data_IF_210695875120
#
_entry.id   IF_210695875120
#
_cell.length_a   1.000
_cell.length_b   1.000
_cell.length_c   1.000
_cell.angle_alpha   90.00
_cell.angle_beta   90.00
_cell.angle_gamma   90.00
#
_symmetry.space_group_name_H-M   'P 1'
#
loop_
_entity.id
_entity.type
_entity.pdbx_description
1 polymer ?
#
# COMPACT_ATOMS: atom_id res chain seq x y z
N UNK A 1 0.32 14.55 0.68
CA UNK A 1 -0.88 14.74 -0.27
C UNK A 1 -0.60 15.54 -1.67
N UNK A 2 -1.13 14.85 -2.79
CA UNK A 2 -0.95 15.71 -4.06
C UNK A 2 -2.34 15.60 -4.76
N UNK A 3 -2.48 16.71 -5.04
CA UNK A 3 -4.15 17.58 -5.45
C UNK A 3 -3.63 17.59 -7.03
N UNK A 4 -4.39 16.90 -8.38
CA UNK A 4 -4.16 17.44 -9.59
C UNK A 4 -5.79 16.98 -10.27
N UNK A 5 -6.01 17.86 -11.11
CA UNK A 5 -7.30 17.81 -11.73
C UNK A 5 -8.29 17.13 -11.02
N UNK A 6 -8.92 17.77 -9.79
CA UNK A 6 -9.69 17.15 -8.84
C UNK A 6 -9.69 15.48 -8.30
N UNK A 7 -8.58 15.11 -8.65
CA UNK A 7 -7.81 13.98 -7.68
C UNK A 7 -6.88 14.03 -6.76
N UNK A 8 -7.27 13.27 -5.82
CA UNK A 8 -6.18 13.18 -4.56
C UNK A 8 -5.80 12.08 -4.87
N UNK A 9 -4.17 12.20 -4.85
CA UNK A 9 -3.33 11.20 -4.37
C UNK A 9 -2.36 11.01 -2.91
N UNK A 10 -2.02 9.95 -2.31
CA UNK A 10 -1.64 9.47 -1.20
C UNK A 10 -0.26 9.05 -1.32
N UNK A 11 0.64 9.63 -1.02
CA UNK A 11 1.97 9.23 -1.55
C UNK A 11 2.38 8.88 0.02
N UNK A 12 2.27 7.64 0.45
CA UNK A 12 2.95 6.79 1.62
C UNK A 12 4.05 6.82 2.56
N UNK A 13 4.35 6.66 1.11
CA UNK A 13 6.14 6.92 1.66
C UNK A 13 6.57 5.10 2.59
N UNK A 14 7.45 5.20 3.33
CA UNK A 14 7.73 4.10 4.54
C UNK A 14 6.73 4.67 5.80
N UNK A 15 6.28 3.32 5.89
CA UNK A 15 4.95 3.67 7.05
C UNK A 15 4.22 2.77 7.63
N UNK A 16 4.01 2.79 9.05
CA UNK A 16 3.67 1.41 9.52
C UNK A 16 2.08 1.69 9.55
N UNK A 17 1.17 0.30 10.54
CA UNK A 17 -0.23 1.14 10.77
C UNK A 17 -0.42 1.60 12.02
N UNK A 18 -0.95 2.59 11.64
CA UNK A 18 -2.26 3.39 13.13
C UNK A 18 -3.00 4.17 12.63
N UNK A 19 -3.32 5.12 13.91
CA UNK A 19 -4.90 5.61 14.18
C UNK A 19 -5.14 6.45 12.82
N UNK A 20 -4.20 7.16 12.61
CA UNK A 20 -4.02 8.12 11.88
C UNK A 20 -4.85 8.96 10.27
N UNK A 21 -4.24 7.37 10.26
CA UNK A 21 -5.04 7.39 8.91
C UNK A 21 -6.31 7.22 8.69
N UNK A 22 -7.02 7.04 9.44
CA UNK A 22 -8.91 6.94 9.99
C UNK A 22 -9.13 8.58 9.75
N UNK A 23 -8.25 9.51 10.54
CA UNK A 23 -8.66 10.54 10.46
C UNK A 23 -8.29 11.53 9.53
N UNK A 24 -6.91 11.52 8.54
CA UNK A 24 -6.54 11.18 7.40
C UNK A 24 -7.96 11.23 6.42
N UNK A 25 -8.27 9.97 6.70
CA UNK A 25 -9.64 9.93 5.56
C UNK A 25 -10.85 10.31 5.75
N UNK A 26 -11.19 10.49 7.56
CA UNK A 26 -12.29 11.46 7.41
C UNK A 26 -11.98 13.29 7.05
N UNK A 27 -10.92 13.52 7.28
CA UNK A 27 -10.43 14.80 6.67
C UNK A 27 -9.98 15.06 4.99
N UNK A 28 -8.90 14.54 4.82
CA UNK A 28 -9.17 14.72 3.31
C UNK A 28 -9.93 13.61 2.15
N UNK A 29 -10.50 12.26 2.89
CA UNK A 29 -10.84 11.10 1.74
C UNK A 29 -12.18 11.77 0.94
N UNK A 30 -12.84 10.73 -0.16
CA UNK A 30 -11.95 9.69 -0.74
C UNK A 30 -10.45 9.96 -1.04
N UNK A 31 -9.63 9.01 -1.22
CA UNK A 31 -8.61 9.62 -2.19
C UNK A 31 -8.64 8.85 -3.13
N UNK A 32 -8.21 9.16 -4.63
CA UNK A 32 -8.33 8.39 -5.71
C UNK A 32 -7.52 7.56 -5.73
N UNK A 33 -6.14 7.57 -5.67
CA UNK A 33 -5.64 6.87 -5.57
C UNK A 33 -4.28 6.47 -4.86
N UNK A 34 -4.11 5.60 -4.14
CA UNK A 34 -2.93 5.67 -2.31
C UNK A 34 -1.52 4.90 -3.01
N UNK A 35 -0.32 5.19 -2.50
CA UNK A 35 0.94 4.26 -3.09
C UNK A 35 1.55 4.31 -1.81
N UNK A 36 1.97 3.17 -1.05
CA UNK A 36 1.56 2.59 -0.18
C UNK A 36 2.54 1.45 -0.11
N UNK A 37 3.75 1.07 0.69
CA UNK A 37 4.31 -0.01 0.99
C UNK A 37 4.51 -1.15 1.23
N UNK A 38 4.55 -2.17 0.77
CA UNK A 38 4.09 -3.68 1.10
C UNK A 38 5.42 -4.08 1.11
N UNK A 39 6.26 -4.03 1.31
CA UNK A 39 7.46 -4.67 2.04
C UNK A 39 8.05 -3.96 2.89
N UNK A 40 9.44 -4.63 3.07
CA UNK A 40 9.94 -4.61 4.33
C UNK A 40 9.55 -4.79 5.79
N UNK A 41 8.88 -5.97 5.93
CA UNK A 41 7.91 -5.91 6.96
C UNK A 41 8.10 -6.94 7.90
N UNK A 42 9.14 -8.28 7.69
CA UNK A 42 9.54 -8.76 8.82
C UNK A 42 11.00 -8.88 9.66
N UNK A 43 10.93 -7.77 9.96
CA UNK A 43 11.80 -7.78 11.15
C UNK A 43 11.99 -8.41 12.80
N UNK A 44 11.51 -9.72 12.16
CA UNK A 44 11.97 -10.83 13.54
C UNK A 44 13.54 -11.26 13.60
N UNK A 45 13.45 -11.54 14.82
CA UNK A 45 13.52 -11.53 16.09
C UNK A 45 13.62 -9.53 16.46
N UNK A 46 14.28 -8.74 16.19
CA UNK A 46 14.78 -7.22 15.88
C UNK A 46 13.12 -6.67 16.58
N UNK A 47 11.89 -7.22 15.45
CA UNK A 47 10.66 -6.91 16.28
C UNK A 47 9.79 -7.61 16.91
N UNK A 48 8.83 -7.70 17.92
CA UNK A 48 8.91 -8.70 18.84
C UNK A 48 7.72 -9.74 18.44
N UNK A 49 7.36 -9.37 16.57
CA UNK A 49 6.08 -10.29 16.23
C UNK A 49 6.64 -10.68 14.64
N UNK A 50 6.44 -11.61 14.30
CA UNK A 50 6.95 -12.22 13.00
C UNK A 50 5.91 -11.18 12.28
N UNK A 51 6.48 -10.27 10.41
CA UNK A 51 5.76 -9.53 10.10
C UNK A 51 4.64 -8.62 10.60
N UNK A 52 5.12 -8.26 11.26
CA UNK A 52 4.70 -6.67 11.49
C UNK A 52 5.85 -5.60 12.36
N UNK A 53 5.61 -4.58 11.61
CA UNK A 53 6.90 -3.39 12.22
C UNK A 53 5.94 -2.69 12.77
N UNK A 54 6.25 -1.33 12.92
CA UNK A 54 5.89 0.15 13.34
C UNK A 54 6.54 1.31 11.87
N UNK A 55 7.66 0.21 11.59
CA UNK A 55 8.16 1.40 10.63
C UNK A 55 7.29 0.90 9.26
N UNK A 56 7.10 0.02 8.78
CA UNK A 56 6.21 -0.44 7.35
C UNK A 56 5.63 -1.28 7.74
N UNK A 57 4.13 -1.16 6.75
CA UNK A 57 3.10 -2.03 6.58
C UNK A 57 3.44 -3.06 6.15
N UNK A 58 3.33 -4.52 6.62
CA UNK A 58 2.49 -5.58 5.94
C UNK A 58 1.44 -5.45 4.59
N UNK A 59 1.62 -6.05 3.76
CA UNK A 59 0.50 -5.70 2.77
C UNK A 59 -0.73 -6.07 2.98
N UNK A 60 -1.43 -6.45 4.33
CA UNK A 60 -2.66 -6.20 4.84
C UNK A 60 -2.86 -5.19 5.17
N UNK A 61 -1.79 -4.35 6.27
CA UNK A 61 -2.05 -3.34 7.07
C UNK A 61 -1.56 -1.72 5.88
N UNK A 62 -1.45 -2.70 4.73
CA UNK A 62 -1.40 -1.51 3.69
C UNK A 62 -2.77 -1.15 3.07
N UNK A 63 -3.33 -2.28 2.89
CA UNK A 63 -4.83 -2.42 2.54
C UNK A 63 -5.84 -1.74 3.49
N UNK A 64 -5.67 -1.86 4.76
CA UNK A 64 -6.15 -1.10 6.27
C UNK A 64 -6.18 0.13 5.83
N UNK A 65 -4.86 0.78 5.10
CA UNK A 65 -4.61 2.00 5.18
C UNK A 65 -5.49 2.73 4.22
N UNK A 66 -5.26 1.62 3.32
CA UNK A 66 -6.59 2.25 2.14
C UNK A 66 -7.74 2.03 2.52
N UNK A 67 -8.11 1.20 3.15
CA UNK A 67 -9.95 1.71 3.89
C UNK A 67 -10.15 2.87 4.45
N UNK A 68 -9.00 3.08 5.74
CA UNK A 68 -9.09 3.84 6.54
C UNK A 68 -9.18 5.09 5.59
N UNK A 69 -8.03 5.43 5.01
CA UNK A 69 -8.58 6.73 3.96
C UNK A 69 -9.32 6.56 2.57
N UNK A 70 -9.94 5.48 2.80
CA UNK A 70 -11.08 6.04 1.44
C UNK A 70 -10.68 5.67 0.66
N UNK A 71 -9.59 5.13 0.10
CA UNK A 71 -8.75 5.17 -0.92
C UNK A 71 -9.99 4.66 -1.95
N UNK A 72 -9.66 4.49 -3.28
CA UNK A 72 -10.60 3.91 -4.38
C UNK A 72 -9.61 3.00 -4.58
N UNK A 73 -8.56 3.25 -4.79
CA UNK A 73 -7.32 2.59 -5.58
C UNK A 73 -6.19 2.28 -4.67
N UNK A 74 -5.21 1.41 -4.41
CA UNK A 74 -4.06 1.36 -3.78
C UNK A 74 -2.99 0.60 -4.71
N UNK A 75 -1.98 1.48 -5.14
CA UNK A 75 -0.87 1.02 -5.52
C UNK A 75 0.32 0.58 -4.67
N UNK A 76 0.93 -0.90 -4.70
CA UNK A 76 1.92 -1.37 -3.97
C UNK A 76 2.97 -1.21 -4.15
N UNK A 77 4.12 -0.85 -3.32
CA UNK A 77 5.54 -0.04 -3.64
C UNK A 77 6.73 -0.55 -2.22
N UNK A 78 7.87 -0.22 -2.55
CA UNK A 78 8.79 -0.55 -1.66
C UNK A 78 8.75 -2.20 -1.63
N UNK A 79 8.56 -3.16 -2.24
CA UNK A 79 8.71 -4.52 -2.26
C UNK A 79 10.05 -5.03 -4.07
N UNK A 80 10.51 -6.39 -3.83
CA UNK A 80 10.60 -6.71 -5.41
C UNK A 80 12.00 -6.13 -5.33
N UNK A 81 12.76 -5.02 -4.67
CA UNK A 81 14.13 -4.36 -5.37
C UNK A 81 15.04 -4.62 -4.34
N UNK A 82 14.83 -4.11 -3.25
CA UNK A 82 16.02 -4.35 -2.22
C UNK A 82 15.33 -5.12 -1.08
N UNK A 83 16.65 -6.01 -0.77
CA UNK A 83 16.35 -7.29 0.52
C UNK A 83 16.64 -6.29 1.99
N UNK A 84 15.40 -5.96 2.79
CA UNK A 84 15.51 -4.93 4.05
C UNK A 84 15.31 -5.67 5.00
N UNK A 85 14.77 -6.84 5.41
CA UNK A 85 14.09 -7.75 5.59
C UNK A 85 13.82 -8.88 5.26
N UNK A 86 13.16 -9.89 5.92
CA UNK A 86 13.11 -11.05 6.28
C UNK A 86 12.48 -11.99 5.41
N UNK A 87 11.39 -11.47 5.32
CA UNK A 87 10.39 -11.73 4.27
C UNK A 87 10.87 -12.09 3.14
N UNK A 88 10.35 -13.43 2.20
CA UNK A 88 10.71 -13.65 0.57
C UNK A 88 10.80 -12.43 -0.06
N UNK A 89 11.50 -12.08 -1.23
CA UNK A 89 11.33 -10.87 -1.93
C UNK A 89 10.30 -10.91 -2.71
N UNK A 90 9.76 -11.78 -3.27
CA UNK A 90 8.18 -11.89 -4.60
C UNK A 90 7.20 -12.29 -3.47
N UNK A 91 6.77 -12.09 -2.23
CA UNK A 91 5.66 -12.56 -1.20
C UNK A 91 5.15 -11.68 -1.10
N UNK A 92 5.59 -10.19 -1.20
CA UNK A 92 4.22 -9.04 -0.84
C UNK A 92 3.50 -8.87 -1.86
N UNK A 93 4.11 -9.05 -3.22
CA UNK A 93 2.98 -8.41 -4.27
C UNK A 93 1.73 -9.68 -4.16
N UNK A 94 1.84 -11.25 -4.08
CA UNK A 94 1.73 -12.26 -4.20
C UNK A 94 -0.06 -11.68 -2.91
N UNK A 95 0.68 -11.75 -1.87
CA UNK A 95 -0.09 -11.44 -0.09
C UNK A 95 -0.92 -9.98 -0.28
N UNK A 96 -0.55 -8.78 -1.33
CA UNK A 96 -0.95 -7.62 -1.38
C UNK A 96 -2.41 -8.23 -2.44
N UNK A 97 -2.39 -8.75 -3.20
CA UNK A 97 -3.10 -9.09 -3.99
C UNK A 97 -4.34 -9.62 -4.06
N UNK A 98 -3.81 -10.88 -3.42
CA UNK A 98 -4.75 -12.49 -2.52
C UNK A 98 -5.51 -11.56 -1.38
N UNK A 99 -5.19 -10.79 -0.98
CA UNK A 99 -6.01 -10.06 0.11
C UNK A 99 -6.63 -9.18 0.01
N UNK A 100 -6.72 -8.12 -1.41
CA UNK A 100 -7.66 -7.82 -1.67
C UNK A 100 -9.36 -7.68 -1.54
N UNK A 101 -9.76 -8.49 -1.79
CA UNK A 101 -11.43 -8.91 -1.23
C UNK A 101 -11.55 -8.42 0.26
N UNK A 102 -10.98 -9.25 1.30
CA UNK A 102 -10.72 -9.12 2.45
C UNK A 102 -10.92 -7.59 2.77
N UNK A 103 -10.37 -6.79 2.14
CA UNK A 103 -10.60 -4.89 2.87
C UNK A 103 -10.93 -4.41 1.38
N UNK A 104 -12.32 -5.37 1.16
CA UNK A 104 -13.60 -4.74 0.21
C UNK A 104 -12.63 -3.81 -1.31
N UNK A 105 -11.87 -4.31 -1.49
CA UNK A 105 -11.34 -3.76 -3.03
C UNK A 105 -11.49 -5.01 -3.74
N UNK A 106 -12.05 -4.91 -5.01
CA UNK A 106 -11.63 -5.68 -6.67
C UNK A 106 -10.36 -5.99 -6.93
N UNK A 107 -9.83 -6.87 -7.07
CA UNK A 107 -8.54 -7.69 -7.51
C UNK A 107 -7.72 -6.26 -8.43
N UNK A 108 -8.50 -5.66 -9.09
CA UNK A 108 -8.17 -4.69 -10.35
C UNK A 108 -8.22 -3.46 -9.50
N UNK A 109 -8.42 -3.51 -8.43
CA UNK A 109 -8.35 -1.71 -7.49
C UNK A 109 -6.60 -1.92 -6.37
N UNK A 110 -6.15 -2.55 -6.20
CA UNK A 110 -5.27 -3.25 -5.63
C UNK A 110 -3.85 -3.39 -6.56
N UNK A 111 -2.94 -2.38 -7.37
CA UNK A 111 -2.34 -2.17 -8.45
C UNK A 111 -0.83 -2.49 -7.70
N UNK A 112 -0.35 -3.25 -8.59
CA UNK A 112 0.98 -4.12 -8.81
C UNK A 112 1.58 -3.71 -10.00
N UNK A 113 2.94 -3.05 -10.36
CA UNK A 113 3.65 -3.03 -11.21
C UNK A 113 4.37 -4.25 -11.55
N UNK A 114 4.76 -4.71 -12.59
CA UNK A 114 5.20 -6.32 -12.72
C UNK A 114 6.87 -6.08 -13.14
N UNK A 115 6.83 -4.66 -13.91
CA UNK A 115 8.38 -4.29 -14.03
C UNK A 115 8.91 -3.21 -13.83
N UNK A 116 9.92 -3.52 -13.47
CA UNK A 116 10.40 -2.37 -13.25
C UNK A 116 11.01 -1.03 -13.58
N UNK A 117 10.59 0.22 -14.03
CA UNK A 117 9.92 0.99 -15.44
C UNK A 117 8.88 1.12 -16.10
N UNK A 118 8.30 0.03 -15.64
CA UNK A 118 6.52 0.27 -15.97
C UNK A 118 5.96 1.70 -15.90
N UNK A 119 5.48 2.13 -17.10
CA UNK A 119 4.79 3.40 -17.25
C UNK A 119 3.17 3.43 -17.59
N UNK A 120 2.15 4.10 -17.00
CA UNK A 120 1.57 3.81 -17.29
C UNK A 120 0.11 5.31 -17.26
N UNK A 121 -0.38 5.67 -17.99
CA UNK A 121 -1.65 6.68 -18.14
C UNK A 121 -1.99 6.41 -16.72
N UNK A 122 -2.04 7.82 -16.46
CA UNK A 122 -3.44 8.07 -15.19
C UNK A 122 -4.65 7.74 -15.20
N UNK A 123 -5.15 8.14 -16.78
CA UNK A 123 -6.50 7.27 -17.23
C UNK A 123 -6.71 6.35 -17.08
N UNK A 124 -5.83 5.63 -17.37
CA UNK A 124 -5.93 3.87 -17.38
C UNK A 124 -5.75 3.46 -15.92
N UNK A 125 -5.12 4.01 -14.82
CA UNK A 125 -5.41 3.64 -13.64
C UNK A 125 -6.38 3.91 -12.81
N UNK A 126 -6.64 5.19 -13.35
CA UNK A 126 -7.76 5.46 -12.26
C UNK A 126 -9.54 5.09 -12.87
N UNK A 127 -9.33 4.20 -14.09
CA UNK A 127 -10.40 4.28 -14.52
C UNK A 127 -11.21 2.80 -13.90
#
# INVERSE_FOLDING_TARGET
>A
MIEYKDKKFFFACDTGYGGIYKDLGEKYGPIDLTFINIGAYNFYPMAPKKDKSIYHTNPEEALNIGQDLKSKKVLGMHWGTVVLSLEPIMEPGKRFKNSSNQYGYHPDDVIIFKNLGQIEPLTKILK
#
